data_IF_819419824255
#
_entry.id   IF_819419824255
#
_cell.length_a   1.000
_cell.length_b   1.000
_cell.length_c   1.000
_cell.angle_alpha   90.00
_cell.angle_beta   90.00
_cell.angle_gamma   90.00
#
_symmetry.space_group_name_H-M   'P 1'
#
loop_
_entity.id
_entity.type
_entity.pdbx_description
1 polymer ?
#
# COMPACT_ATOMS: atom_id res chain seq x y z
N UNK A 1 -48.84 -22.94 22.63
CA UNK A 1 -47.83 -22.04 23.20
C UNK A 1 -46.86 -21.44 21.66
N UNK A 2 -47.26 -20.30 22.34
CA UNK A 2 -46.77 -18.99 21.52
C UNK A 2 -46.76 -17.78 21.87
N UNK A 3 -45.30 -17.38 21.51
CA UNK A 3 -45.09 -15.76 21.97
C UNK A 3 -44.53 -15.39 23.45
N UNK A 4 -42.89 -15.70 23.24
CA UNK A 4 -41.96 -15.57 24.00
C UNK A 4 -41.03 -14.52 23.41
N UNK A 5 -40.91 -15.00 22.38
CA UNK A 5 -39.33 -14.10 21.57
C UNK A 5 -39.98 -12.68 20.96
N UNK A 6 -40.94 -11.92 21.00
CA UNK A 6 -41.34 -10.97 20.75
C UNK A 6 -41.01 -9.62 21.66
N UNK A 7 -40.30 -9.73 22.61
CA UNK A 7 -39.46 -8.44 23.18
C UNK A 7 -37.84 -8.87 23.30
N UNK A 8 -36.96 -9.99 22.18
CA UNK A 8 -35.62 -9.70 22.53
C UNK A 8 -34.84 -8.49 22.17
N UNK A 9 -33.95 -7.93 22.51
CA UNK A 9 -33.45 -7.00 21.88
C UNK A 9 -32.52 -6.90 21.09
N UNK A 10 -32.52 -6.28 20.40
CA UNK A 10 -31.69 -6.14 18.84
C UNK A 10 -30.74 -6.33 18.84
N UNK A 11 -30.06 -7.66 18.04
CA UNK A 11 -28.74 -8.15 17.99
C UNK A 11 -27.72 -6.76 17.40
N UNK A 12 -26.75 -6.21 18.48
CA UNK A 12 -25.93 -5.36 17.89
C UNK A 12 -24.85 -5.80 17.32
N UNK A 13 -23.57 -5.29 16.28
CA UNK A 13 -22.73 -5.12 15.08
C UNK A 13 -22.05 -4.19 16.60
N UNK A 14 -20.82 -4.72 16.83
CA UNK A 14 -19.79 -4.11 17.10
C UNK A 14 -19.32 -2.60 16.51
N UNK A 15 -18.84 -1.70 17.60
CA UNK A 15 -18.73 -0.05 16.64
C UNK A 15 -17.50 -0.63 16.31
N UNK A 16 -16.66 -1.42 15.73
CA UNK A 16 -15.22 -1.48 14.93
C UNK A 16 -16.39 -1.87 13.52
N UNK A 17 -17.27 -3.01 13.84
CA UNK A 17 -17.53 -3.02 12.21
C UNK A 17 -18.51 -2.46 11.47
N UNK A 18 -18.93 -1.66 12.22
CA UNK A 18 -19.91 -0.84 11.75
C UNK A 18 -19.04 0.78 11.44
N UNK A 19 -17.74 0.73 11.86
CA UNK A 19 -16.64 2.10 11.62
C UNK A 19 -15.50 1.78 10.16
N UNK A 20 -15.74 0.54 9.68
CA UNK A 20 -15.12 0.04 8.32
C UNK A 20 -15.71 0.40 7.37
N UNK A 21 -14.89 1.36 6.64
CA UNK A 21 -15.03 2.14 5.64
C UNK A 21 -15.15 1.30 4.63
N UNK A 22 -16.27 1.05 3.30
CA UNK A 22 -16.08 0.53 2.20
C UNK A 22 -15.41 1.31 1.33
N UNK A 23 -14.18 0.34 0.76
CA UNK A 23 -13.24 0.52 -0.45
C UNK A 23 -14.11 1.64 -1.47
N UNK A 24 -14.18 2.52 -1.88
CA UNK A 24 -14.58 3.45 -3.13
C UNK A 24 -14.36 2.64 -4.22
N UNK A 25 -12.96 2.43 -4.14
CA UNK A 25 -12.04 1.70 -5.83
C UNK A 25 -13.23 0.04 -5.57
N UNK A 26 -13.45 -0.58 -4.62
CA UNK A 26 -13.89 -2.00 -4.66
C UNK A 26 -15.74 -1.31 -5.49
N UNK A 27 -16.59 -0.22 -5.34
CA UNK A 27 -17.53 -0.15 -5.38
C UNK A 27 -17.60 0.52 -6.80
N UNK A 28 -16.64 1.09 -7.49
CA UNK A 28 -16.53 1.14 -8.64
C UNK A 28 -16.29 -0.33 -9.71
N UNK A 29 -15.39 -1.29 -9.13
CA UNK A 29 -15.14 -2.17 -9.63
C UNK A 29 -16.35 -3.19 -10.06
N UNK A 30 -17.66 -3.10 -8.83
CA UNK A 30 -18.57 -3.52 -8.57
C UNK A 30 -19.66 -3.78 -9.71
N UNK A 31 -19.92 -1.98 -9.76
CA UNK A 31 -20.41 -1.11 -11.18
C UNK A 31 -19.89 -1.75 -12.47
N UNK A 32 -18.36 -1.47 -12.70
CA UNK A 32 -17.61 -1.98 -13.98
C UNK A 32 -18.04 -3.54 -14.38
N UNK A 33 -17.89 -4.26 -13.40
CA UNK A 33 -18.62 -5.58 -13.81
C UNK A 33 -20.33 -6.13 -14.03
N UNK A 34 -20.73 -5.26 -14.02
CA UNK A 34 -22.54 -5.02 -14.53
C UNK A 34 -22.22 -4.69 -16.05
N UNK A 35 -21.69 -4.01 -16.45
CA UNK A 35 -21.78 -3.25 -17.47
C UNK A 35 -20.99 -4.39 -18.45
N UNK A 36 -21.92 -4.38 -19.47
CA UNK A 36 -21.29 -5.54 -20.76
C UNK A 36 -20.90 -4.62 -21.93
N UNK A 37 -20.38 -5.44 -22.71
CA UNK A 37 -20.48 -4.88 -24.29
C UNK A 37 -18.96 -3.21 -24.24
N UNK A 38 -18.62 -3.28 -23.16
CA UNK A 38 -17.56 -1.90 -22.53
C UNK A 38 -16.21 -2.81 -22.47
N UNK A 39 -15.03 -1.90 -23.01
CA UNK A 39 -13.57 -2.53 -22.54
C UNK A 39 -13.42 -1.61 -21.38
N UNK A 40 -12.61 -1.57 -20.37
CA UNK A 40 -12.66 -0.36 -19.66
C UNK A 40 -11.44 -0.64 -19.52
N UNK A 41 -10.62 0.10 -19.55
CA UNK A 41 -9.27 -0.04 -18.75
C UNK A 41 -9.25 0.63 -17.27
N UNK A 42 -8.67 -0.35 -16.65
CA UNK A 42 -8.46 -0.34 -14.97
C UNK A 42 -7.25 0.45 -14.40
N UNK A 43 -7.29 2.16 -14.33
CA UNK A 43 -5.97 2.07 -13.38
C UNK A 43 -6.05 2.77 -12.38
N UNK A 44 -6.98 2.09 -11.69
CA UNK A 44 -7.87 2.09 -10.13
C UNK A 44 -6.87 1.02 -9.66
N UNK A 45 -7.00 0.16 -10.03
CA UNK A 45 -6.46 -1.18 -8.92
C UNK A 45 -4.81 -1.26 -9.24
N UNK A 46 -4.26 -1.12 -8.20
CA UNK A 46 -2.20 -1.55 -8.04
C UNK A 46 -1.93 -3.13 -7.64
N UNK A 47 -2.39 -3.82 -8.49
CA UNK A 47 -2.29 -5.12 -8.72
C UNK A 47 -0.61 -4.89 -10.33
N UNK A 48 -0.13 -5.55 -9.95
CA UNK A 48 0.87 -5.79 -11.09
C UNK A 48 0.69 -7.62 -11.26
N UNK A 49 0.92 -7.16 -12.91
CA UNK A 49 0.75 -7.79 -14.06
C UNK A 49 1.71 -8.27 -14.72
N UNK A 50 3.16 -7.57 -14.25
CA UNK A 50 4.36 -8.53 -14.64
C UNK A 50 4.48 -10.38 -14.24
N UNK A 51 4.84 -11.04 -15.31
CA UNK A 51 4.29 -12.47 -14.78
C UNK A 51 5.43 -12.47 -13.45
N UNK A 52 4.81 -13.59 -12.37
CA UNK A 52 5.17 -13.78 -11.30
C UNK A 52 6.49 -14.70 -11.84
N UNK A 53 7.68 -14.43 -11.16
CA UNK A 53 9.37 -15.43 -11.63
C UNK A 53 8.90 -16.86 -11.90
N UNK A 54 9.28 -17.78 -12.68
CA UNK A 54 9.41 -18.88 -12.89
C UNK A 54 9.80 -19.31 -11.58
N UNK A 55 11.11 -19.52 -11.12
CA UNK A 55 11.82 -19.83 -9.85
C UNK A 55 10.40 -20.04 -8.56
N UNK A 56 9.50 -19.06 -8.50
CA UNK A 56 8.34 -18.60 -7.44
C UNK A 56 7.56 -19.85 -7.58
N UNK A 57 6.52 -19.85 -8.76
CA UNK A 57 5.95 -20.70 -9.84
C UNK A 57 6.58 -22.29 -9.09
N UNK A 58 7.65 -22.46 -9.26
CA UNK A 58 8.40 -23.73 -9.12
C UNK A 58 8.64 -23.91 -7.79
N UNK A 59 8.70 -23.58 -6.98
CA UNK A 59 8.80 -23.55 -5.58
C UNK A 59 7.20 -23.82 -5.15
N UNK A 60 6.44 -22.88 -5.54
CA UNK A 60 4.65 -23.32 -4.78
C UNK A 60 4.53 -24.59 -5.76
N UNK A 61 4.63 -24.53 -6.91
CA UNK A 61 4.31 -26.04 -7.23
C UNK A 61 5.28 -27.78 -6.44
N UNK A 62 5.91 -27.09 -6.76
CA UNK A 62 6.94 -28.52 -5.58
C UNK A 62 6.95 -29.02 -3.96
N UNK A 63 5.69 -28.34 -3.64
CA UNK A 63 5.18 -29.36 -2.98
C UNK A 63 4.30 -30.23 -2.54
N UNK A 64 5.12 -31.07 -2.14
CA UNK A 64 4.33 -32.74 -1.93
C UNK A 64 4.25 -33.42 -0.70
N UNK A 65 4.25 -32.33 0.42
CA UNK A 65 3.84 -33.01 1.70
C UNK A 65 2.16 -33.71 1.59
N UNK A 66 2.66 -34.88 2.21
CA UNK A 66 1.03 -35.72 1.89
C UNK A 66 0.17 -35.00 3.65
N UNK A 67 0.20 -34.23 4.32
CA UNK A 67 0.19 -33.37 5.39
C UNK A 67 0.25 -31.92 5.62
N UNK A 68 -0.44 -31.33 5.43
CA UNK A 68 -0.29 -29.77 5.15
C UNK A 68 -0.39 -29.58 7.27
N UNK A 69 0.66 -29.49 7.65
CA UNK A 69 1.54 -29.57 8.74
C UNK A 69 0.98 -27.70 9.21
N UNK A 70 0.76 -27.53 10.82
CA UNK A 70 1.54 -25.96 11.01
C UNK A 70 2.75 -25.77 10.93
N UNK A 71 2.99 -24.22 10.31
CA UNK A 71 4.63 -23.43 10.23
C UNK A 71 4.26 -23.18 11.89
N UNK A 72 5.74 -22.46 12.16
CA UNK A 72 5.83 -21.98 13.35
C UNK A 72 5.00 -20.59 13.44
N UNK A 73 4.92 -20.48 14.28
CA UNK A 73 4.28 -18.79 14.60
C UNK A 73 4.99 -17.28 13.66
N UNK A 74 5.85 -17.96 14.29
CA UNK A 74 6.99 -16.67 13.61
C UNK A 74 7.41 -16.79 11.99
N UNK A 75 7.01 -18.18 11.63
CA UNK A 75 7.23 -18.62 10.22
C UNK A 75 8.31 -19.44 10.37
N UNK A 76 8.50 -20.16 8.64
CA UNK A 76 9.74 -20.94 8.77
C UNK A 76 10.88 -20.56 8.93
N UNK A 77 11.98 -21.37 9.46
CA UNK A 77 13.11 -20.57 9.96
C UNK A 77 13.53 -20.09 8.66
N UNK A 78 13.53 -21.25 7.40
CA UNK A 78 14.33 -20.45 6.49
C UNK A 78 14.11 -19.33 5.62
N UNK A 79 12.58 -19.02 5.92
CA UNK A 79 11.99 -18.40 5.38
C UNK A 79 12.35 -16.95 5.98
N UNK A 80 12.74 -16.80 7.45
CA UNK A 80 13.03 -15.61 8.36
C UNK A 80 14.91 -15.65 7.91
N UNK A 81 15.60 -16.48 7.73
CA UNK A 81 16.34 -16.63 7.34
C UNK A 81 16.95 -15.80 6.00
N UNK A 82 16.18 -16.09 4.67
CA UNK A 82 15.93 -15.89 3.67
C UNK A 82 15.71 -14.32 3.70
N UNK A 83 14.85 -13.73 4.18
CA UNK A 83 14.16 -12.19 5.00
C UNK A 83 15.34 -11.54 5.33
N UNK A 84 15.75 -12.06 6.23
CA UNK A 84 16.56 -11.56 6.87
C UNK A 84 18.32 -11.25 5.97
N UNK A 85 18.77 -12.12 5.23
CA UNK A 85 19.46 -12.10 4.36
C UNK A 85 19.07 -11.14 3.16
N UNK A 86 17.23 -10.70 2.83
CA UNK A 86 17.26 -9.97 1.74
C UNK A 86 17.58 -8.65 2.12
N UNK A 87 17.32 -8.12 3.46
CA UNK A 87 16.99 -7.02 3.88
C UNK A 87 18.44 -6.63 4.30
N UNK A 88 19.08 -7.82 4.83
CA UNK A 88 20.98 -7.00 4.56
C UNK A 88 21.64 -6.99 3.57
N UNK A 89 20.85 -7.17 2.41
CA UNK A 89 21.58 -6.45 1.28
C UNK A 89 21.99 -4.73 1.41
N UNK A 90 21.08 -4.70 2.01
CA UNK A 90 20.62 -2.89 2.17
C UNK A 90 21.36 -2.41 3.64
N UNK A 91 20.82 -3.34 4.59
CA UNK A 91 20.76 -3.31 6.21
C UNK A 91 21.59 -3.95 6.58
N UNK A 92 22.95 -4.16 6.91
CA UNK A 92 23.35 -5.21 7.39
C UNK A 92 23.36 -5.42 8.62
N UNK A 93 23.35 -6.95 8.70
CA UNK A 93 23.29 -7.48 10.45
C UNK A 93 22.18 -7.86 10.71
N UNK A 94 21.06 -7.96 9.86
CA UNK A 94 19.83 -8.10 10.33
C UNK A 94 20.28 -9.56 10.52
N UNK A 95 19.09 -10.55 11.21
CA UNK A 95 19.02 -12.52 11.59
C UNK A 95 18.08 -12.23 11.83
N UNK A 96 17.51 -13.82 11.45
CA UNK A 96 16.20 -13.98 11.58
C UNK A 96 15.17 -13.48 12.80
N UNK A 97 15.78 -13.43 13.77
CA UNK A 97 15.61 -12.70 15.21
C UNK A 97 14.76 -11.72 14.97
N UNK A 98 15.35 -10.62 14.06
CA UNK A 98 14.81 -9.44 13.91
C UNK A 98 13.56 -9.21 12.44
N UNK A 99 13.20 -10.61 12.46
CA UNK A 99 11.97 -11.04 11.38
C UNK A 99 10.92 -11.49 11.77
N UNK A 100 9.77 -11.14 11.45
CA UNK A 100 8.31 -12.10 11.56
C UNK A 100 7.60 -11.94 9.89
N UNK A 101 7.33 -13.14 10.05
CA UNK A 101 6.68 -13.75 8.55
C UNK A 101 4.95 -14.25 8.66
N UNK A 102 4.72 -13.14 7.84
CA UNK A 102 3.07 -12.47 8.34
C UNK A 102 1.91 -12.66 7.15
N UNK A 103 0.94 -12.76 7.03
CA UNK A 103 0.08 -13.20 5.58
C UNK A 103 -0.20 -11.62 5.02
N UNK A 104 1.13 -11.13 4.31
CA UNK A 104 1.14 -10.24 3.47
C UNK A 104 1.26 -9.52 4.57
N UNK A 105 1.64 -7.76 3.76
CA UNK A 105 2.19 -6.97 4.62
C UNK A 105 1.06 -6.40 4.83
N UNK A 106 0.12 -6.48 4.87
CA UNK A 106 -1.18 -6.08 5.45
C UNK A 106 -1.49 -6.90 6.85
N UNK A 107 -1.18 -7.52 7.24
CA UNK A 107 -1.11 -8.26 8.72
C UNK A 107 0.01 -7.78 9.42
N UNK A 108 1.10 -7.45 8.55
CA UNK A 108 2.67 -6.88 9.35
C UNK A 108 1.98 -5.56 9.87
N UNK A 109 1.51 -5.01 9.09
CA UNK A 109 1.02 -3.43 9.07
C UNK A 109 -0.04 -3.19 10.44
N UNK A 110 -1.14 -4.76 10.45
CA UNK A 110 -2.00 -4.72 11.62
C UNK A 110 -1.32 -5.28 13.01
N UNK A 111 -0.48 -5.79 12.81
CA UNK A 111 0.51 -6.45 13.94
C UNK A 111 1.56 -5.49 14.70
N UNK A 112 1.64 -4.29 13.63
CA UNK A 112 2.72 -3.21 14.01
C UNK A 112 1.69 -2.36 14.98
N UNK A 113 0.46 -1.99 14.49
CA UNK A 113 -0.50 -1.47 14.78
C UNK A 113 -1.24 -1.98 16.65
N UNK A 114 -1.52 -3.31 16.28
CA UNK A 114 -2.19 -3.82 17.84
C UNK A 114 -0.71 -4.23 18.84
N UNK A 115 0.53 -4.26 18.09
CA UNK A 115 1.32 -3.67 19.19
C UNK A 115 2.01 -2.64 20.06
N UNK A 116 1.92 -1.74 18.87
CA UNK A 116 2.39 -0.20 19.02
C UNK A 116 1.17 0.29 20.02
N UNK A 117 -0.29 0.08 20.31
CA UNK A 117 -1.69 1.11 19.92
C UNK A 117 -2.55 0.42 21.17
N UNK A 118 -2.49 0.87 22.39
CA UNK A 118 -4.06 0.72 23.07
C UNK A 118 -5.33 1.82 22.13
N UNK A 119 -6.26 1.01 22.69
CA UNK A 119 -7.47 1.44 22.50
C UNK A 119 -8.01 3.04 22.58
N UNK A 120 -8.15 4.28 21.39
CA UNK A 120 -8.37 5.52 21.26
C UNK A 120 -6.67 6.00 21.06
N UNK A 121 -5.73 5.34 21.20
CA UNK A 121 -3.96 6.07 20.65
C UNK A 121 -3.93 6.20 19.10
N UNK A 122 -3.46 7.13 18.56
CA UNK A 122 -3.52 7.99 17.15
C UNK A 122 -2.09 7.77 16.76
N UNK A 123 -2.62 7.46 15.04
CA UNK A 123 -1.74 7.14 14.67
C UNK A 123 -1.28 8.32 13.00
N UNK A 124 0.11 9.12 13.27
CA UNK A 124 0.14 9.81 12.27
C UNK A 124 0.65 9.54 10.79
N UNK A 125 0.05 9.64 10.27
CA UNK A 125 -0.13 9.38 8.94
C UNK A 125 0.25 10.66 7.72
N UNK A 126 1.30 10.82 6.70
CA UNK A 126 1.32 11.44 5.85
C UNK A 126 0.16 11.35 4.43
N UNK A 127 -1.06 12.40 4.31
CA UNK A 127 -1.97 11.93 3.30
C UNK A 127 -1.79 12.93 2.31
N UNK A 128 -2.00 12.29 0.96
CA UNK A 128 -2.98 11.03 1.10
C UNK A 128 -2.19 9.97 1.57
N UNK A 129 -2.52 8.67 1.70
CA UNK A 129 -2.25 7.29 2.07
C UNK A 129 -3.06 6.70 1.68
N UNK A 130 -2.68 5.23 1.59
CA UNK A 130 -3.08 4.23 1.25
C UNK A 130 -4.29 4.17 2.18
N UNK A 131 -5.63 3.41 1.65
CA UNK A 131 -7.19 3.18 2.13
C UNK A 131 -7.15 2.21 3.30
N UNK A 132 -6.78 1.50 3.55
CA UNK A 132 -6.71 0.23 4.59
C UNK A 132 -5.65 0.69 5.52
N UNK A 133 -4.82 2.04 5.59
CA UNK A 133 -4.48 2.21 7.32
C UNK A 133 -5.82 2.59 7.98
N UNK A 134 -6.78 3.11 7.22
CA UNK A 134 -7.99 3.55 8.18
C UNK A 134 -8.47 1.94 8.87
N UNK A 135 -8.50 0.85 8.14
CA UNK A 135 -9.16 0.04 8.57
C UNK A 135 -8.08 -0.68 9.50
N UNK A 136 -6.86 -0.97 9.18
CA UNK A 136 -6.03 -1.68 10.28
C UNK A 136 -6.09 -0.55 11.62
N UNK A 137 -6.26 0.54 11.58
CA UNK A 137 -6.26 1.45 12.88
C UNK A 137 -7.39 0.79 13.83
N UNK A 138 -8.72 0.68 12.62
CA UNK A 138 -10.06 0.39 13.67
C UNK A 138 -9.80 -0.80 13.99
N UNK A 139 -9.07 -1.78 13.39
CA UNK A 139 -9.05 -2.99 14.13
C UNK A 139 -8.33 -3.33 15.18
N UNK A 140 -7.06 -2.33 15.69
CA UNK A 140 -6.33 -1.93 16.30
C UNK A 140 -7.14 -1.19 17.70
N UNK A 141 -8.04 -0.38 17.02
CA UNK A 141 -8.79 0.28 18.31
C UNK A 141 -8.03 1.32 18.28
N UNK A 142 -7.20 2.15 16.95
CA UNK A 142 -6.53 3.42 17.49
C UNK A 142 -7.31 4.33 15.77
N UNK A 143 -6.90 5.14 15.59
CA UNK A 143 -7.38 6.46 15.02
C UNK A 143 -6.16 7.07 14.17
N UNK A 144 -6.34 6.99 12.59
CA UNK A 144 -5.48 7.77 11.62
C UNK A 144 -5.72 9.20 12.23
N UNK A 145 -4.51 9.86 12.10
CA UNK A 145 -4.39 11.90 12.28
C UNK A 145 -3.71 11.99 10.88
N UNK A 146 -4.03 12.50 10.16
CA UNK A 146 -3.57 13.04 8.74
C UNK A 146 -2.12 14.05 8.89
N UNK A 147 -1.32 13.45 8.85
CA UNK A 147 -0.15 14.57 8.17
C UNK A 147 -0.51 15.36 6.95
N UNK A 148 -0.90 16.43 6.68
CA UNK A 148 -1.21 17.75 5.94
C UNK A 148 0.24 16.77 4.63
N UNK A 149 0.22 16.49 3.19
CA UNK A 149 1.34 16.97 2.19
C UNK A 149 0.33 17.74 0.90
N UNK A 150 1.02 17.84 -0.04
CA UNK A 150 1.06 18.93 -0.84
C UNK A 150 1.43 18.23 -2.18
N UNK A 151 0.39 18.02 -3.40
CA UNK A 151 1.06 17.78 -4.80
C UNK A 151 1.85 18.64 -5.34
N UNK A 152 1.51 19.94 -5.30
CA UNK A 152 2.89 21.09 -5.52
C UNK A 152 3.97 21.01 -4.92
N UNK A 153 3.92 20.46 -3.63
CA UNK A 153 5.39 20.36 -2.94
C UNK A 153 5.80 18.81 -2.97
N UNK A 154 5.56 18.07 -3.99
CA UNK A 154 5.73 16.64 -4.02
C UNK A 154 5.53 15.51 -3.02
N UNK A 155 4.37 16.07 -2.06
CA UNK A 155 3.59 15.07 -1.20
C UNK A 155 5.21 15.59 0.00
N UNK A 156 6.18 16.10 0.10
CA UNK A 156 7.31 16.14 1.30
C UNK A 156 6.68 16.17 2.70
N UNK A 157 7.27 15.67 3.68
CA UNK A 157 6.77 15.48 5.16
C UNK A 157 6.93 17.10 5.68
N UNK A 158 5.84 17.62 6.35
CA UNK A 158 5.76 18.66 6.76
C UNK A 158 7.29 19.41 7.92
N UNK A 159 7.63 20.36 8.17
CA UNK A 159 8.41 20.53 8.87
C UNK A 159 7.79 20.25 10.54
N UNK A 160 8.66 20.11 10.97
CA UNK A 160 8.83 19.99 12.82
C UNK A 160 7.71 20.56 13.53
N UNK A 161 7.86 22.13 13.22
CA UNK A 161 6.45 22.81 13.64
C UNK A 161 5.13 22.14 13.24
N UNK A 162 4.61 21.50 12.42
CA UNK A 162 3.43 21.70 11.34
C UNK A 162 3.36 19.77 12.30
N UNK A 163 4.50 18.69 12.34
CA UNK A 163 4.31 17.57 12.91
C UNK A 163 3.92 18.04 14.14
N UNK A 164 4.50 18.64 15.50
CA UNK A 164 4.20 19.10 16.51
C UNK A 164 2.66 19.72 16.98
N UNK A 165 2.60 20.17 16.23
CA UNK A 165 1.08 20.75 16.15
C UNK A 165 -0.10 19.53 16.03
N UNK A 166 -0.07 18.36 15.66
CA UNK A 166 -0.16 17.47 15.41
C UNK A 166 -0.32 15.99 16.62
N UNK A 167 0.77 16.09 17.67
CA UNK A 167 0.89 15.18 18.47
C UNK A 167 0.24 15.66 19.59
N UNK A 168 -0.43 14.38 20.48
CA UNK A 168 -0.73 14.75 21.55
C UNK A 168 -0.52 13.37 22.48
N UNK A 169 -1.07 13.52 23.61
CA UNK A 169 -0.29 12.28 24.56
C UNK A 169 -1.29 10.92 24.26
N UNK A 170 -1.39 10.61 23.52
CA UNK A 170 -2.09 9.35 22.76
C UNK A 170 -1.55 9.31 21.41
N UNK A 171 -0.78 9.82 20.88
CA UNK A 171 -0.25 9.43 19.57
C UNK A 171 0.98 8.52 19.84
N UNK A 172 1.38 7.33 19.35
CA UNK A 172 2.25 6.39 19.57
C UNK A 172 3.32 5.84 18.00
N UNK A 173 2.30 6.20 16.79
CA UNK A 173 3.21 6.13 15.68
C UNK A 173 3.29 7.29 14.56
N UNK A 174 4.49 6.93 13.83
CA UNK A 174 4.47 7.90 12.87
C UNK A 174 4.38 6.72 11.64
N UNK A 175 3.44 6.37 10.93
CA UNK A 175 3.64 5.57 9.66
C UNK A 175 3.65 6.17 8.41
N UNK A 176 4.72 5.70 7.93
CA UNK A 176 4.91 6.46 6.15
C UNK A 176 4.53 5.11 5.36
N UNK A 177 4.70 5.37 3.56
CA UNK A 177 4.71 4.31 2.97
C UNK A 177 6.07 4.81 2.38
N UNK A 178 7.25 4.48 1.61
CA UNK A 178 8.70 4.71 0.90
C UNK A 178 8.90 3.50 0.18
N UNK A 179 8.45 3.71 -0.70
CA UNK A 179 7.96 4.70 -2.45
C UNK A 179 6.01 4.60 -1.98
N UNK A 180 5.95 6.00 -2.16
CA UNK A 180 4.64 6.20 -1.30
C UNK A 180 3.56 5.17 -2.35
N UNK A 181 2.50 4.86 -1.66
CA UNK A 181 0.85 4.60 -2.19
C UNK A 181 -0.11 5.63 -1.53
N UNK A 182 -0.43 6.36 -1.97
CA UNK A 182 -1.03 6.56 -3.62
C UNK A 182 -0.17 7.88 -4.45
N UNK A 183 0.84 8.66 -3.66
CA UNK A 183 1.62 9.56 -4.22
C UNK A 183 3.07 9.19 -5.62
N UNK A 184 3.23 8.25 -5.13
CA UNK A 184 4.66 7.50 -5.64
C UNK A 184 5.64 8.34 -5.87
N UNK A 185 5.58 9.48 -4.59
CA UNK A 185 6.65 10.13 -4.03
C UNK A 185 7.86 9.65 -3.20
N UNK A 186 8.95 9.80 -2.88
CA UNK A 186 10.07 8.77 -2.12
C UNK A 186 11.11 9.99 -1.43
N UNK A 187 10.78 10.02 0.41
CA UNK A 187 11.15 10.23 0.90
C UNK A 187 12.93 10.43 1.31
N UNK A 188 13.47 11.24 0.86
CA UNK A 188 15.24 11.13 0.64
C UNK A 188 15.26 11.04 2.35
N UNK A 189 16.73 10.88 1.94
CA UNK A 189 17.65 10.29 3.46
C UNK A 189 17.37 11.55 4.51
N UNK A 190 17.61 12.58 4.24
CA UNK A 190 17.74 13.77 5.15
C UNK A 190 16.01 14.14 5.84
N UNK A 191 15.49 14.17 4.95
CA UNK A 191 14.41 13.94 5.39
C UNK A 191 13.83 12.61 6.17
N UNK A 192 14.23 11.23 6.04
CA UNK A 192 13.66 10.12 6.83
C UNK A 192 14.77 10.49 8.00
N UNK A 193 16.14 10.89 8.04
CA UNK A 193 16.88 11.64 9.08
C UNK A 193 16.10 12.18 10.51
N UNK A 194 15.77 13.67 9.41
CA UNK A 194 14.78 14.35 10.45
C UNK A 194 13.93 13.74 11.40
N UNK A 195 13.15 12.84 10.21
CA UNK A 195 12.17 12.94 11.06
C UNK A 195 11.90 11.60 11.91
N UNK A 196 12.75 10.93 12.24
CA UNK A 196 13.65 9.59 13.01
C UNK A 196 13.70 10.28 13.95
N UNK A 197 14.52 11.41 13.94
CA UNK A 197 15.23 12.15 14.97
C UNK A 197 13.77 13.01 16.16
N UNK A 198 12.91 13.28 14.70
CA UNK A 198 11.41 14.14 15.65
C UNK A 198 10.67 13.30 16.29
N UNK A 199 10.66 11.95 16.06
CA UNK A 199 9.90 10.80 16.09
C UNK A 199 10.54 10.00 17.17
N UNK A 200 11.64 10.14 17.52
CA UNK A 200 12.31 9.53 18.73
C UNK A 200 12.38 10.77 20.17
N UNK A 201 12.38 11.97 19.89
CA UNK A 201 12.22 13.32 20.54
C UNK A 201 10.57 13.05 21.43
N UNK A 202 9.67 12.50 20.37
CA UNK A 202 8.22 12.78 21.23
C UNK A 202 8.03 11.27 21.28
N UNK A 203 8.98 10.27 21.71
CA UNK A 203 8.64 8.66 21.79
C UNK A 203 7.74 7.82 20.88
N UNK A 204 7.70 8.54 19.98
CA UNK A 204 6.97 7.47 18.77
C UNK A 204 7.93 6.84 18.05
N UNK A 205 6.90 5.62 17.92
CA UNK A 205 7.36 4.09 17.12
C UNK A 205 7.41 5.07 15.45
N UNK A 206 8.58 4.74 14.51
CA UNK A 206 8.25 4.77 13.17
C UNK A 206 8.34 3.58 12.67
N UNK A 207 6.78 3.22 11.59
CA UNK A 207 6.48 2.12 10.79
C UNK A 207 6.85 2.53 9.50
N UNK A 208 7.66 2.40 8.98
CA UNK A 208 7.95 1.89 7.28
C UNK A 208 7.28 1.18 6.50
N UNK A 209 6.60 1.64 5.91
CA UNK A 209 5.65 0.35 4.66
C UNK A 209 6.80 0.39 3.80
N UNK A 210 7.55 -0.30 3.47
CA UNK A 210 8.37 -0.69 2.73
C UNK A 210 8.07 -1.60 1.33
N UNK A 211 7.02 -2.07 1.32
CA UNK A 211 6.61 -2.93 -0.55
C UNK A 211 6.86 -2.41 -1.32
N UNK A 212 7.17 -1.25 -1.92
CA UNK A 212 7.73 -0.37 -3.15
C UNK A 212 9.11 -0.41 -3.02
N UNK A 213 10.05 -0.85 -2.01
CA UNK A 213 11.40 -0.26 -1.96
C UNK A 213 12.31 -1.05 -3.19
N UNK A 214 11.97 -2.08 -3.87
CA UNK A 214 12.85 -2.27 -4.70
C UNK A 214 12.22 -1.63 -6.09
N UNK A 215 10.93 -0.70 -6.53
CA UNK A 215 10.65 0.00 -7.34
C UNK A 215 10.72 1.11 -7.45
N UNK A 216 11.95 2.06 -8.00
CA UNK A 216 12.24 3.31 -7.71
C UNK A 216 13.01 3.55 -8.79
N UNK A 217 12.88 4.84 -9.43
CA UNK A 217 13.54 5.30 -10.80
C UNK A 217 14.50 5.90 -10.79
N UNK A 218 14.77 6.83 -9.80
CA UNK A 218 16.10 7.76 -9.78
C UNK A 218 17.14 7.22 -8.90
N UNK A 219 16.72 7.26 -7.53
CA UNK A 219 17.99 6.50 -6.76
C UNK A 219 17.32 5.40 -5.36
N UNK A 220 18.09 4.26 -5.08
CA UNK A 220 17.74 3.63 -4.29
C UNK A 220 17.61 4.27 -2.63
N UNK A 221 15.79 3.59 -1.99
CA UNK A 221 15.08 4.72 -1.11
C UNK A 221 16.22 4.55 -0.01
N UNK A 222 15.74 5.55 0.89
CA UNK A 222 16.92 5.03 1.96
C UNK A 222 15.76 3.89 2.94
N UNK A 223 16.03 2.84 3.21
CA UNK A 223 15.38 2.19 4.34
C UNK A 223 15.35 2.61 5.82
N UNK A 224 14.22 2.50 6.30
CA UNK A 224 14.54 2.77 7.78
C UNK A 224 15.08 2.54 8.80
N UNK A 225 15.12 1.03 8.42
CA UNK A 225 16.36 0.36 9.44
C UNK A 225 17.72 0.71 9.00
N UNK A 226 17.99 1.36 8.26
CA UNK A 226 19.57 2.22 8.16
C UNK A 226 19.62 3.70 8.95
N UNK A 227 18.29 3.92 9.76
CA UNK A 227 18.43 5.48 10.08
C UNK A 227 19.44 5.43 12.03
N UNK A 228 20.41 5.03 11.56
CA UNK A 228 21.46 5.11 12.54
C UNK A 228 21.39 6.03 13.79
N UNK A 229 21.43 5.49 14.93
CA UNK A 229 20.87 5.99 16.32
C UNK A 229 19.26 5.98 16.80
N UNK A 230 18.49 5.32 15.70
CA UNK A 230 16.99 5.02 15.66
C UNK A 230 16.54 3.74 15.47
N UNK A 231 17.48 2.68 16.09
CA UNK A 231 16.99 1.85 15.76
C UNK A 231 16.60 0.73 16.49
N UNK A 232 15.84 1.18 17.66
CA UNK A 232 15.33 0.41 18.20
C UNK A 232 14.04 0.92 18.60
N UNK A 233 13.33 1.59 17.63
CA UNK A 233 12.01 2.52 17.84
C UNK A 233 11.42 2.64 16.77
N UNK A 234 12.25 2.04 15.58
CA UNK A 234 12.10 1.19 13.79
C UNK A 234 11.62 -0.01 13.40
N UNK A 235 10.08 -0.37 12.66
CA UNK A 235 9.73 -1.02 12.20
C UNK A 235 9.65 -0.91 10.92
N UNK A 236 10.07 -1.41 9.67
CA UNK A 236 10.07 -2.03 8.36
C UNK A 236 8.74 -3.17 7.88
N UNK A 237 7.78 -2.99 7.41
CA UNK A 237 6.46 -3.76 6.53
C UNK A 237 7.50 -3.87 5.21
N UNK A 238 7.56 -4.88 4.76
CA UNK A 238 8.00 -5.70 3.64
C UNK A 238 6.85 -6.88 2.61
N UNK A 239 6.82 -7.11 1.46
CA UNK A 239 5.74 -8.12 1.26
C UNK A 239 6.37 -8.50 -0.22
N UNK A 240 6.19 -9.71 -0.55
CA UNK A 240 6.68 -10.41 -2.04
C UNK A 240 5.38 -10.19 -2.72
N UNK A 241 4.47 -9.20 -2.71
CA UNK A 241 3.01 -9.01 -3.09
C UNK A 241 3.25 -8.07 -4.48
N UNK A 242 4.47 -6.89 -4.53
CA UNK A 242 4.51 -5.66 -5.17
C UNK A 242 5.43 -6.46 -5.92
N UNK A 243 6.81 -6.10 -5.72
CA UNK A 243 8.12 -6.15 -6.10
C UNK A 243 8.15 -7.78 -7.40
N UNK A 244 7.75 -8.85 -6.82
CA UNK A 244 7.67 -10.10 -7.17
C UNK A 244 6.05 -10.39 -8.08
N UNK A 245 5.00 -9.50 -7.87
CA UNK A 245 3.66 -10.15 -8.91
C UNK A 245 3.32 -10.89 -7.79
N UNK A 246 3.68 -11.24 -6.65
CA UNK A 246 3.53 -12.51 -5.86
C UNK A 246 1.94 -11.92 -4.81
N UNK A 247 1.40 -11.04 -5.70
CA UNK A 247 0.14 -10.66 -4.21
C UNK A 247 -0.69 -11.99 -3.87
N UNK A 248 -1.40 -12.95 -4.33
CA UNK A 248 -1.50 -14.19 -4.27
C UNK A 248 -0.86 -14.93 -3.10
N UNK A 249 0.23 -14.98 -2.99
CA UNK A 249 1.41 -15.58 -1.97
C UNK A 249 0.55 -15.09 -0.66
N UNK A 250 0.43 -14.38 -0.41
CA UNK A 250 0.02 -13.95 0.66
C UNK A 250 1.03 -14.40 2.46
N UNK A 251 2.14 -14.03 1.72
CA UNK A 251 3.65 -13.53 2.35
C UNK A 251 3.94 -11.86 2.63
N UNK A 252 4.38 -11.69 3.49
CA UNK A 252 5.06 -10.33 4.38
C UNK A 252 5.85 -10.40 5.85
N UNK A 253 6.41 -9.36 6.10
CA UNK A 253 7.59 -9.57 6.72
C UNK A 253 7.29 -7.89 7.47
N UNK A 254 7.61 -8.24 8.80
CA UNK A 254 7.89 -7.34 10.12
C UNK A 254 8.96 -7.57 10.30
N UNK A 255 10.16 -6.07 9.76
CA UNK A 255 11.44 -6.34 10.35
C UNK A 255 11.92 -5.22 11.66
N UNK A 256 12.20 -5.43 12.21
CA UNK A 256 12.84 -4.67 13.42
C UNK A 256 14.15 -5.12 14.05
N UNK A 257 15.23 -3.97 14.49
CA UNK A 257 16.32 -4.69 15.33
C UNK A 257 16.42 -4.32 16.71
N UNK A 258 14.63 -3.84 17.24
CA UNK A 258 14.20 -4.43 18.89
C UNK A 258 13.68 -5.07 19.10
N UNK A 259 14.72 -6.45 19.35
CA UNK A 259 14.61 -7.95 19.78
C UNK A 259 13.46 -7.99 20.46
N UNK A 260 13.06 -7.07 21.69
CA UNK A 260 12.09 -7.02 23.00
C UNK A 260 10.61 -6.95 21.97
N UNK A 261 11.12 -6.17 21.34
CA UNK A 261 9.50 -6.05 20.31
C UNK A 261 9.53 -7.44 19.42
N UNK A 262 10.11 -7.65 18.74
CA UNK A 262 10.02 -9.02 17.86
C UNK A 262 9.56 -9.83 18.92
N UNK A 263 9.62 -10.04 19.96
CA UNK A 263 9.67 -11.48 20.80
C UNK A 263 7.90 -10.89 20.93
N UNK A 264 7.75 -9.61 21.24
CA UNK A 264 5.81 -9.35 21.78
C UNK A 264 5.33 -9.98 20.30
N UNK A 265 5.61 -9.36 19.04
CA UNK A 265 4.99 -9.26 17.94
C UNK A 265 4.69 -11.15 17.70
N UNK A 266 5.76 -11.55 18.04
CA UNK A 266 5.53 -12.72 17.74
C UNK A 266 4.80 -13.67 18.19
N UNK A 267 4.38 -13.30 19.75
CA UNK A 267 2.95 -13.71 20.59
C UNK A 267 1.73 -13.50 19.85
N UNK A 268 1.70 -12.21 19.44
CA UNK A 268 0.54 -11.78 18.18
C UNK A 268 0.38 -13.03 17.28
N UNK A 269 1.71 -13.36 16.65
CA UNK A 269 1.78 -14.27 15.61
C UNK A 269 1.23 -16.49 16.24
N UNK A 270 1.56 -16.82 17.58
CA UNK A 270 1.27 -17.60 18.66
C UNK A 270 -0.35 -17.55 18.28
N UNK A 271 -0.96 -16.60 18.79
CA UNK A 271 -2.26 -16.33 18.78
C UNK A 271 -3.08 -16.14 17.26
N UNK A 272 -2.57 -15.79 16.68
CA UNK A 272 -2.83 -16.40 15.23
C UNK A 272 -2.59 -17.77 14.28
N UNK A 273 -1.64 -17.83 15.07
CA UNK A 273 -0.93 -19.70 14.22
C UNK A 273 0.07 -19.24 12.92
N UNK A 274 1.04 -19.70 12.37
CA UNK A 274 1.97 -19.98 11.26
C UNK A 274 1.17 -19.33 9.91
N UNK A 275 1.95 -18.17 8.95
CA UNK A 275 1.61 -18.08 7.73
C UNK A 275 1.73 -19.64 6.92
N UNK A 276 1.14 -19.79 6.06
CA UNK A 276 1.07 -21.39 5.06
C UNK A 276 2.76 -21.53 4.43
N UNK A 277 2.71 -22.37 4.90
CA UNK A 277 4.33 -23.06 4.66
C UNK A 277 4.89 -22.93 3.21
N UNK A 278 3.88 -23.45 2.38
CA UNK A 278 4.28 -23.71 0.86
C UNK A 278 4.34 -22.04 0.36
N UNK A 279 3.46 -21.09 1.01
CA UNK A 279 3.69 -19.70 0.23
C UNK A 279 4.96 -18.97 0.94
N UNK A 280 5.28 -19.68 2.30
CA UNK A 280 6.96 -19.08 2.43
C UNK A 280 7.93 -19.67 1.69
N UNK A 281 7.71 -21.33 1.45
CA UNK A 281 8.69 -21.39 0.75
C UNK A 281 8.69 -21.05 -0.72
N UNK A 282 7.85 -20.63 -1.61
CA UNK A 282 7.60 -19.37 -2.57
C UNK A 282 8.47 -18.25 -2.32
N UNK A 283 8.19 -17.93 -1.00
CA UNK A 283 8.73 -16.71 -0.81
C UNK A 283 10.39 -16.77 -0.80
N UNK A 284 11.11 -18.00 0.00
CA UNK A 284 12.51 -18.16 -0.12
C UNK A 284 12.95 -18.00 -1.46
N UNK A 285 12.10 -18.59 -2.16
CA UNK A 285 12.79 -18.51 -3.87
C UNK A 285 12.55 -17.02 -4.53
N UNK A 286 11.70 -16.29 -4.38
CA UNK A 286 11.51 -14.75 -4.48
C UNK A 286 12.59 -14.41 -4.21
N UNK A 287 12.81 -13.73 -2.22
CA UNK A 287 13.75 -13.47 -1.77
C UNK A 287 15.48 -13.32 -2.15
N UNK A 288 15.70 -14.94 -3.17
CA UNK A 288 16.99 -15.37 -3.35
C UNK A 288 16.60 -14.99 -5.11
N UNK A 289 16.32 -14.23 -5.53
CA UNK A 289 16.30 -14.00 -7.05
C UNK A 289 17.75 -12.74 -7.30
N UNK A 290 18.34 -12.50 -8.10
CA UNK A 290 19.75 -12.37 -8.51
C UNK A 290 19.34 -10.66 -8.93
N UNK A 291 20.07 -9.60 -8.58
CA UNK A 291 20.10 -8.14 -8.86
C UNK A 291 19.55 -8.17 -10.52
N UNK A 292 19.97 -8.48 -11.30
CA UNK A 292 19.25 -8.67 -12.65
C UNK A 292 17.98 -8.26 -12.49
N UNK A 293 16.92 -9.46 -12.12
CA UNK A 293 15.21 -9.26 -12.17
C UNK A 293 14.94 -8.17 -11.50
N UNK A 294 15.77 -7.27 -9.99
CA UNK A 294 15.12 -6.20 -9.78
C UNK A 294 15.58 -5.07 -10.78
N UNK A 295 16.48 -4.82 -10.99
CA UNK A 295 17.13 -4.33 -12.33
C UNK A 295 16.07 -4.21 -13.77
N UNK A 296 15.27 -5.52 -13.63
CA UNK A 296 14.16 -5.48 -14.84
C UNK A 296 13.21 -4.78 -14.35
N UNK A 297 12.62 -5.51 -13.45
CA UNK A 297 11.51 -4.60 -12.57
C UNK A 297 11.60 -3.22 -12.37
N UNK A 298 12.20 -2.92 -12.19
CA UNK A 298 12.54 -1.52 -12.34
C UNK A 298 12.47 -0.36 -14.10
N UNK A 299 12.87 -1.45 -14.68
CA UNK A 299 13.25 -0.82 -15.93
C UNK A 299 11.64 -0.82 -16.53
N UNK A 300 10.92 -2.04 -16.47
CA UNK A 300 9.50 -2.50 -16.82
C UNK A 300 8.85 -0.66 -15.95
N UNK A 301 8.64 -0.72 -14.88
CA UNK A 301 7.79 0.19 -14.37
C UNK A 301 8.40 1.47 -14.86
N UNK A 302 9.57 1.71 -14.56
CA UNK A 302 10.10 3.18 -15.12
C UNK A 302 9.63 3.57 -16.12
N UNK A 303 9.46 2.50 -17.38
CA UNK A 303 8.91 2.74 -18.73
C UNK A 303 7.72 3.17 -18.81
N UNK A 304 6.57 2.23 -18.00
CA UNK A 304 5.08 2.17 -18.02
C UNK A 304 5.14 3.53 -17.28
N UNK A 305 5.74 3.88 -16.06
CA UNK A 305 5.61 5.37 -15.73
C UNK A 305 5.49 6.19 -16.31
N UNK A 306 6.78 6.28 -17.60
CA UNK A 306 7.05 7.60 -18.47
C UNK A 306 6.08 7.71 -19.18
N UNK A 307 5.29 6.50 -20.05
CA UNK A 307 4.46 6.28 -20.94
C UNK A 307 3.38 6.98 -20.37
N UNK A 308 2.93 6.61 -19.30
CA UNK A 308 1.83 6.48 -18.48
C UNK A 308 1.59 9.14 -17.95
N UNK A 309 2.93 9.28 -17.51
CA UNK A 309 3.18 10.47 -17.60
C UNK A 309 3.52 11.65 -18.60
N UNK A 310 4.04 10.99 -19.83
CA UNK A 310 4.01 11.45 -20.93
C UNK A 310 2.53 11.92 -21.45
N UNK A 311 1.80 10.92 -21.13
CA UNK A 311 0.60 11.15 -21.97
C UNK A 311 -0.28 11.88 -21.29
N UNK A 312 -0.64 11.75 -19.79
CA UNK A 312 -0.88 12.77 -18.87
C UNK A 312 -0.45 14.64 -18.83
N UNK A 313 0.80 14.66 -19.44
CA UNK A 313 1.31 15.54 -19.72
C UNK A 313 0.50 16.40 -21.17
N UNK A 314 0.09 15.75 -21.73
CA UNK A 314 -0.90 15.84 -23.26
C UNK A 314 -2.04 16.53 -22.88
N UNK A 315 -2.72 15.86 -21.65
CA UNK A 315 -4.41 16.70 -21.81
C UNK A 315 -3.72 17.88 -20.80
N UNK A 316 -4.69 18.94 -21.33
CA UNK A 316 -4.50 20.61 -20.49
C UNK A 316 -5.77 20.60 -19.37
N UNK A 317 -5.03 21.44 -18.63
CA UNK A 317 -5.28 21.70 -16.91
C UNK A 317 -5.54 20.29 -16.18
N UNK A 318 -4.49 19.33 -16.44
CA UNK A 318 -3.82 18.61 -15.17
C UNK A 318 -2.95 18.90 -14.80
N UNK A 319 -2.57 18.97 -13.29
CA UNK A 319 -1.21 19.08 -12.25
C UNK A 319 -1.57 17.49 -12.07
N UNK A 320 -0.01 16.94 -11.77
CA UNK A 320 0.49 15.67 -11.11
C UNK A 320 1.67 15.95 -10.69
N UNK A 321 2.29 14.48 -9.69
CA UNK A 321 3.30 14.28 -9.39
C UNK A 321 3.91 13.39 -10.04
N UNK A 322 5.37 13.67 -10.45
CA UNK A 322 6.09 12.78 -11.97
C UNK A 322 6.46 11.40 -10.43
N UNK A 323 6.21 10.04 -10.09
CA UNK A 323 6.76 9.15 -9.17
C UNK A 323 8.21 9.03 -9.38
N UNK A 324 8.80 9.17 -7.99
CA UNK A 324 10.08 8.44 -8.19
C UNK A 324 10.33 7.15 -8.03
N UNK A 325 9.29 6.51 -7.45
CA UNK A 325 9.07 5.12 -6.62
C UNK A 325 7.72 4.83 -6.64
N UNK A 326 7.45 3.37 -6.75
CA UNK A 326 6.13 2.97 -7.43
C UNK A 326 5.54 2.66 -8.18
N UNK A 327 4.23 2.64 -8.82
CA UNK A 327 4.02 2.62 -9.91
C UNK A 327 2.74 3.42 -9.54
N UNK A 328 2.27 4.52 -9.26
CA UNK A 328 1.48 5.32 -8.80
C UNK A 328 1.59 6.64 -9.00
N UNK A 329 0.31 7.53 -9.44
CA UNK A 329 0.35 8.93 -9.59
C UNK A 329 -0.93 9.31 -8.53
N UNK A 330 -0.77 10.74 -7.81
CA UNK A 330 -1.97 11.30 -8.03
C UNK A 330 -1.75 12.25 -8.84
N UNK A 331 -3.03 13.22 -9.58
CA UNK A 331 -3.18 13.47 -10.37
C UNK A 331 -4.67 14.36 -9.96
N UNK A 332 -4.39 15.92 -10.25
CA UNK A 332 -5.74 16.82 -9.58
C UNK A 332 -6.15 17.16 -11.38
N UNK A 333 -7.51 17.12 -11.75
CA UNK A 333 -8.21 17.22 -12.49
C UNK A 333 -9.20 18.62 -12.73
N UNK A 334 -9.04 18.97 -13.39
CA UNK A 334 -10.32 20.00 -13.66
C UNK A 334 -11.77 19.36 -13.62
N UNK A 335 -12.04 19.66 -12.82
CA UNK A 335 -13.63 18.82 -12.11
C UNK A 335 -13.59 18.94 -10.88
N UNK A 336 -14.57 19.44 -10.42
CA UNK A 336 -14.87 19.64 -8.98
C UNK A 336 -15.18 18.61 -8.16
N UNK A 337 -15.52 17.38 -8.69
CA UNK A 337 -15.72 16.15 -7.84
C UNK A 337 -15.39 14.75 -8.43
N UNK A 338 -14.60 14.05 -8.25
CA UNK A 338 -14.00 13.06 -9.07
C UNK A 338 -14.62 11.65 -8.63
N UNK A 339 -15.45 11.61 -8.08
CA UNK A 339 -16.43 10.39 -7.51
C UNK A 339 -17.79 10.54 -8.59
N UNK A 340 -18.28 11.38 -8.66
CA UNK A 340 -19.52 11.72 -9.90
C UNK A 340 -18.28 11.57 -10.96
N UNK A 341 -17.31 12.03 -11.48
CA UNK A 341 -16.67 12.11 -12.44
C UNK A 341 -16.31 10.44 -13.04
N UNK A 342 -15.81 9.97 -11.80
CA UNK A 342 -15.15 8.07 -12.19
C UNK A 342 -16.34 7.10 -12.29
N UNK A 343 -17.57 7.50 -11.63
CA UNK A 343 -19.21 6.93 -11.79
C UNK A 343 -19.19 7.18 -13.36
N UNK A 344 -19.36 8.68 -13.60
CA UNK A 344 -19.83 8.82 -15.30
C UNK A 344 -18.92 7.56 -15.99
N UNK A 345 -17.77 7.81 -16.01
CA UNK A 345 -17.00 7.41 -16.83
C UNK A 345 -17.13 5.62 -16.66
N UNK A 346 -17.86 5.17 -15.83
CA UNK A 346 -18.04 3.84 -15.78
C UNK A 346 -19.65 3.64 -16.86
N UNK A 347 -20.33 4.50 -16.02
CA UNK A 347 -22.19 4.05 -16.31
C UNK A 347 -22.38 4.79 -17.58
N UNK A 348 -21.91 5.96 -17.78
CA UNK A 348 -22.42 7.06 -19.18
C UNK A 348 -20.79 6.85 -20.40
N UNK A 349 -20.16 7.09 -19.84
CA UNK A 349 -19.25 7.13 -21.23
C UNK A 349 -18.38 6.43 -21.99
N UNK A 350 -18.79 6.79 -22.68
CA UNK A 350 -17.82 5.38 -23.96
C UNK A 350 -16.70 6.12 -25.36
N UNK A 351 -15.69 5.99 -25.01
CA UNK A 351 -15.10 6.05 -26.97
C UNK A 351 -14.93 5.44 -27.81
N UNK A 352 -15.73 5.74 -28.46
CA UNK A 352 -15.90 4.59 -29.93
C UNK A 352 -15.05 4.90 -30.69
N UNK A 353 -13.78 5.39 -30.49
CA UNK A 353 -12.68 5.84 -31.99
C UNK A 353 -11.77 4.63 -32.09
N UNK A 354 -11.76 3.61 -31.74
CA UNK A 354 -11.25 2.14 -32.29
C UNK A 354 -12.22 1.79 -32.67
N UNK A 355 -13.79 2.14 -33.13
CA UNK A 355 -14.49 0.78 -33.57
C UNK A 355 -15.03 -0.11 -32.43
N UNK A 356 -14.61 0.19 -30.67
CA UNK A 356 -15.14 -0.34 -29.88
C UNK A 356 -15.65 0.32 -28.76
N UNK A 357 -16.23 -0.08 -28.00
CA UNK A 357 -16.84 1.03 -26.90
C UNK A 357 -15.70 0.70 -25.62
N UNK A 358 -14.91 2.02 -25.44
CA UNK A 358 -14.23 1.79 -24.77
C UNK A 358 -14.43 2.73 -23.31
N UNK A 359 -13.97 2.75 -22.13
CA UNK A 359 -14.19 3.41 -20.94
C UNK A 359 -12.19 3.16 -20.03
N UNK A 360 -12.54 3.87 -19.18
CA UNK A 360 -11.60 4.19 -18.12
C UNK A 360 -11.65 3.95 -16.57
N UNK A 361 -11.43 2.66 -15.55
CA UNK A 361 -11.32 3.15 -14.17
C UNK A 361 -10.80 3.78 -12.84
N UNK A 362 -10.77 4.44 -13.17
CA UNK A 362 -9.51 5.71 -12.06
C UNK A 362 -10.15 5.86 -10.66
N UNK A 363 -9.30 5.89 -9.70
CA UNK A 363 -9.09 5.67 -8.40
C UNK A 363 -9.83 7.28 -7.32
N UNK A 364 -11.13 7.50 -7.25
CA UNK A 364 -11.05 9.04 -6.72
C UNK A 364 -10.45 9.29 -5.70
N UNK A 365 -9.78 10.21 -5.68
CA UNK A 365 -8.77 11.09 -4.41
C UNK A 365 -9.55 10.99 -3.18
N UNK A 366 -10.78 11.03 -2.85
CA UNK A 366 -11.12 11.26 -1.70
C UNK A 366 -10.87 10.26 -0.74
N UNK A 367 -10.99 8.75 -1.37
CA UNK A 367 -10.82 7.81 -0.69
C UNK A 367 -9.47 7.40 -0.04
N UNK A 368 -8.26 8.61 -0.27
CA UNK A 368 -7.06 8.53 -0.01
C UNK A 368 -6.67 9.61 1.09
N UNK A 369 -7.83 10.20 1.90
CA UNK A 369 -7.94 11.58 2.89
C UNK A 369 -8.60 10.72 3.87
N UNK A 370 -8.26 11.66 5.27
CA UNK A 370 -8.87 11.40 5.85
C UNK A 370 -10.57 11.77 6.53
N UNK A 371 -9.98 13.62 6.05
CA UNK A 371 -11.29 14.10 5.49
C UNK A 371 -12.34 13.73 4.29
N UNK A 372 -12.90 13.32 3.83
CA UNK A 372 -13.53 12.67 2.37
C UNK A 372 -14.09 14.26 1.51
N UNK A 373 -14.08 15.25 1.96
CA UNK A 373 -14.28 16.89 1.49
C UNK A 373 -12.67 17.19 0.68
N UNK A 374 -10.92 16.33 1.13
CA UNK A 374 -10.00 16.81 0.66
C UNK A 374 -10.34 15.87 -0.73
N UNK A 375 -9.25 16.23 -1.30
CA UNK A 375 -8.50 15.37 -2.87
C UNK A 375 -10.10 15.33 -3.87
N UNK A 376 -11.21 16.46 -3.82
CA UNK A 376 -12.16 15.94 -4.84
C UNK A 376 -11.93 16.64 -5.71
N UNK A 377 -10.77 17.04 -6.17
CA UNK A 377 -10.69 17.45 -7.49
C UNK A 377 -9.46 16.58 -8.26
N UNK A 378 -9.07 15.31 -6.89
CA UNK A 378 -7.71 14.31 -7.33
C UNK A 378 -8.18 12.85 -7.72
N UNK A 379 -7.59 11.98 -8.37
CA UNK A 379 -7.57 11.09 -8.62
C UNK A 379 -6.19 9.99 -8.19
N UNK A 380 -6.54 8.85 -8.19
CA UNK A 380 -4.96 7.91 -8.49
C UNK A 380 -4.93 6.94 -9.65
N UNK A 381 -3.71 7.38 -10.33
CA UNK A 381 -3.49 5.87 -11.32
C UNK A 381 -2.71 4.91 -10.88
N UNK A 382 -2.64 4.36 -11.21
CA UNK A 382 -1.39 2.83 -11.73
C UNK A 382 -1.02 2.69 -12.76
N UNK A 383 0.41 2.66 -12.87
CA UNK A 383 1.00 1.60 -14.62
C UNK A 383 1.46 0.88 -14.14
N UNK A 384 0.10 -0.07 -13.97
CA UNK A 384 0.36 -1.56 -13.95
C UNK A 384 0.10 -2.11 -15.68
N UNK A 385 -0.05 -1.76 -16.62
CA UNK A 385 0.04 -2.00 -17.94
C UNK A 385 1.37 -1.69 -18.91
N UNK A 386 1.00 -2.78 -19.82
CA UNK A 386 1.66 -2.33 -20.79
C UNK A 386 1.89 -1.04 -21.35
N UNK A 387 2.79 0.13 -21.78
CA UNK A 387 2.87 0.84 -22.21
C UNK A 387 2.02 1.10 -22.99
N UNK A 388 1.63 0.83 -23.99
CA UNK A 388 0.59 1.48 -25.46
C UNK A 388 -0.96 0.95 -24.58
N UNK A 389 -1.08 0.51 -23.75
CA UNK A 389 -2.33 0.52 -22.86
C UNK A 389 -2.29 1.28 -22.33
N UNK A 390 -1.77 1.97 -21.25
CA UNK A 390 -1.66 3.19 -20.73
C UNK A 390 -2.23 4.50 -21.02
N UNK A 391 -0.81 4.60 -22.49
CA UNK A 391 -1.27 5.77 -23.33
C UNK A 391 -2.47 5.57 -24.04
N UNK A 392 -3.04 4.52 -24.33
CA UNK A 392 -4.79 4.24 -24.33
C UNK A 392 -5.54 4.39 -23.55
N UNK A 393 -5.65 4.43 -22.47
CA UNK A 393 -6.11 4.40 -21.16
C UNK A 393 -6.39 5.95 -20.57
N UNK A 394 -5.15 6.45 -20.87
CA UNK A 394 -4.79 8.33 -20.50
C UNK A 394 -5.86 9.13 -21.53
N UNK A 395 -5.49 8.60 -22.90
CA UNK A 395 -5.95 9.10 -24.32
C UNK A 395 -7.82 9.07 -24.08
N UNK A 396 -8.33 8.45 -23.44
CA UNK A 396 -9.36 7.87 -23.12
C UNK A 396 -10.29 8.82 -22.07
N UNK A 397 -9.49 8.93 -20.75
CA UNK A 397 -9.18 9.61 -19.81
C UNK A 397 -9.64 11.04 -19.95
N UNK A 398 -8.60 11.28 -21.33
CA UNK A 398 -8.48 13.20 -22.05
C UNK A 398 -9.90 13.25 -22.40
N UNK A 399 -10.16 12.31 -23.22
CA UNK A 399 -11.80 12.46 -24.52
C UNK A 399 -13.11 12.45 -23.37
N UNK A 400 -13.08 11.56 -22.19
CA UNK A 400 -13.95 11.69 -20.73
C UNK A 400 -14.15 12.82 -20.28
N UNK A 401 -12.84 13.60 -20.31
CA UNK A 401 -12.55 14.89 -19.34
C UNK A 401 -13.46 16.20 -20.22
N UNK A 402 -13.08 16.00 -21.57
CA UNK A 402 -13.66 17.28 -22.59
C UNK A 402 -15.54 17.01 -22.80
N UNK A 403 -15.86 15.61 -22.13
CA UNK A 403 -17.49 15.09 -22.57
C UNK A 403 -17.61 15.47 -20.83
N UNK A 404 -17.21 15.25 -19.83
CA UNK A 404 -17.91 15.72 -18.69
C UNK A 404 -18.26 16.63 -18.32
N UNK A 405 -19.80 17.15 -18.23
CA UNK A 405 -20.01 18.14 -17.86
C UNK A 405 -20.89 18.25 -16.35
N UNK A 406 -20.03 18.16 -15.28
CA UNK A 406 -20.06 18.84 -14.04
C UNK A 406 -20.75 17.79 -12.82
#
# INVERSE_FOLDING_TARGET
MSSTFQNAPPLRLSRRAMAIQESAIRKLDASVNKVSGVFFHRMNIGQPDVPTPRAVMDALAAEDSQVLAYGPASGLLECRDAAAAFHSRTSPGLTREHTVVTQGGSEALLFAMVGLCDPGDEILVPEPYYTNYNGFATFAGAKVVPVPTRLDEGFAIPSDDVLDSLVTERTRIFLFANPGNPTGAVYGAEQLRRVAAWARRKGLWLVADEVYRAIWFSAPPLSALNLAGHEDHVIVVDSTSKTFSACGLRIGFLVSRNLELMERLERLGQARLGPQPRGQRAAIAALQLPESYYAEVRHIYKSRVDAMMDALAEIPGLAFHRPEGAFYTMARLPVSDTERFARWLVDEFRDTTTGRAESVVVAPGPGFYADPSKGRDEIRLAAVREESQLRRAVAVLGAGLRQFRG
#
